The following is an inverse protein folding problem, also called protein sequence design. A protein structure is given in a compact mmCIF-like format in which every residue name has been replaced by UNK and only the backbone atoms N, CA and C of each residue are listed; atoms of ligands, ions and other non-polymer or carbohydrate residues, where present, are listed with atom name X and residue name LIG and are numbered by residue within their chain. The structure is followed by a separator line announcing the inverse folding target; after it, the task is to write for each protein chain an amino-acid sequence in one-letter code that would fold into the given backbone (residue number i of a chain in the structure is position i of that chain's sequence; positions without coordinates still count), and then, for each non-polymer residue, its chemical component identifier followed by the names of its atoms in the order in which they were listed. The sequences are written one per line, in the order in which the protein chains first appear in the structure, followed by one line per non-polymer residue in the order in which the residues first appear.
data_IF_466533501416
#
_entry.id   IF_466533501416
#
_cell.length_a   1.000
_cell.length_b   1.000
_cell.length_c   1.000
_cell.angle_alpha   90.00
_cell.angle_beta   90.00
_cell.angle_gamma   90.00
#
_symmetry.space_group_name_H-M   'P 1'
#
loop_
_entity.id
_entity.type
_entity.pdbx_description
1 polymer ?
#
# COMPACT_ATOMS: atom_id res chain seq x y z
N UNK A 1 -10.55 3.69 -1.62
CA UNK A 1 -9.30 3.32 -1.40
C UNK A 1 -9.24 3.40 -0.28
N UNK A 2 -8.39 2.71 0.40
CA UNK A 2 -8.11 2.73 1.43
C UNK A 2 -6.45 3.06 1.68
N UNK A 3 -5.67 4.19 2.31
CA UNK A 3 -4.68 4.10 1.80
C UNK A 3 -3.83 3.95 3.67
N UNK A 4 -2.57 3.19 3.39
CA UNK A 4 -1.87 2.35 4.34
C UNK A 4 -0.65 3.18 4.59
N UNK A 5 0.05 4.28 5.11
CA UNK A 5 1.47 4.68 5.50
C UNK A 5 2.30 3.87 6.78
N UNK A 6 3.47 3.91 6.01
CA UNK A 6 4.08 3.18 7.39
C UNK A 6 5.14 4.33 7.26
N UNK A 7 5.33 4.89 8.63
CA UNK A 7 6.27 5.19 9.41
C UNK A 7 7.97 4.80 9.31
N UNK A 8 7.77 3.47 9.76
CA UNK A 8 8.78 2.32 9.79
C UNK A 8 9.59 1.69 9.16
N UNK A 9 8.54 1.25 8.21
CA UNK A 9 8.51 -0.27 7.00
C UNK A 9 8.67 0.76 5.66
N UNK A 10 9.43 -0.47 4.80
CA UNK A 10 9.76 0.80 3.54
C UNK A 10 8.64 -0.31 2.38
N UNK A 11 7.17 0.26 2.94
CA UNK A 11 6.50 -0.08 2.10
C UNK A 11 5.31 0.82 2.24
N UNK A 12 4.11 0.96 1.57
CA UNK A 12 2.68 1.62 2.04
C UNK A 12 1.70 0.91 1.23
N UNK A 13 0.68 0.89 1.50
CA UNK A 13 -0.83 0.04 0.92
C UNK A 13 -1.64 0.60 0.19
N UNK A 14 -2.32 0.10 -0.73
CA UNK A 14 -3.28 0.74 -1.51
C UNK A 14 -4.28 -0.42 -1.17
N UNK A 15 -5.60 0.06 -0.38
CA UNK A 15 -6.50 -1.14 -0.50
C UNK A 15 -7.79 -0.55 -1.36
N UNK A 16 -7.68 -1.61 -2.67
CA UNK A 16 -8.83 -0.80 -3.45
C UNK A 16 -10.02 -1.76 -3.19
N UNK A 17 -11.39 -1.47 -2.84
CA UNK A 17 -12.71 -1.67 -2.62
C UNK A 17 -13.28 -1.26 -3.71
N UNK A 18 -13.71 -2.84 -4.59
CA UNK A 18 -14.12 -2.77 -6.17
C UNK A 18 -15.73 -3.55 -5.89
N UNK A 19 -16.32 -3.51 -6.87
CA UNK A 19 -17.69 -4.39 -6.80
C UNK A 19 -17.77 -5.73 -5.93
N UNK A 20 -18.90 -5.89 -5.91
CA UNK A 20 -19.09 -7.61 -5.43
C UNK A 20 -18.04 -8.14 -4.37
N UNK A 21 -17.80 -6.68 -3.16
CA UNK A 21 -16.81 -7.41 -2.13
C UNK A 21 -15.77 -7.33 -2.62
N UNK A 22 -15.50 -7.60 -3.73
CA UNK A 22 -13.68 -8.06 -4.08
C UNK A 22 -12.69 -6.43 -4.06
N UNK A 23 -12.22 -7.04 -3.03
CA UNK A 23 -10.59 -6.45 -2.71
C UNK A 23 -9.50 -6.72 -2.81
N UNK A 24 -8.47 -5.61 -3.72
CA UNK A 24 -6.96 -5.49 -4.70
C UNK A 24 -6.39 -4.92 -3.51
N UNK A 25 -4.88 -5.36 -3.78
CA UNK A 25 -4.20 -4.65 -2.71
C UNK A 25 -2.50 -4.18 -3.68
N UNK A 26 -2.49 -2.77 -3.44
CA UNK A 26 -1.63 -2.33 -4.53
C UNK A 26 -0.65 -1.76 -3.63
N UNK A 27 0.87 -2.57 -3.59
CA UNK A 27 2.05 -1.90 -2.37
C UNK A 27 3.19 -1.90 -3.48
N UNK A 28 3.11 -0.13 -2.86
CA UNK A 28 4.54 0.19 -3.12
C UNK A 28 5.65 0.06 -2.26
N UNK A 29 6.66 -0.79 -2.27
CA UNK A 29 7.82 -0.14 -2.16
C UNK A 29 8.73 0.77 -2.40
N UNK A 30 8.41 1.52 -1.00
CA UNK A 30 9.24 2.81 -0.77
C UNK A 30 9.87 3.46 0.44
N UNK A 31 10.57 4.34 0.37
CA UNK A 31 11.05 5.18 1.91
C UNK A 31 9.69 5.18 3.05
N UNK A 32 10.15 5.06 4.52
CA UNK A 32 9.32 4.89 5.48
C UNK A 32 8.25 6.30 5.36
N UNK A 33 7.21 6.88 5.19
CA UNK A 33 6.39 7.26 5.53
C UNK A 33 6.76 8.64 6.13
N UNK A 34 7.00 10.03 5.68
CA UNK A 34 7.43 11.11 6.73
C UNK A 34 6.25 12.30 6.74
N UNK A 35 5.63 12.56 8.01
CA UNK A 35 4.82 13.78 8.23
C UNK A 35 5.22 14.84 7.59
N UNK A 36 5.27 15.79 6.96
CA UNK A 36 5.36 17.33 6.56
C UNK A 36 4.80 17.98 7.01
N UNK A 37 3.68 18.36 7.07
CA UNK A 37 2.75 18.85 8.01
C UNK A 37 0.96 18.42 8.59
N UNK A 38 0.12 18.63 8.74
CA UNK A 38 -1.04 17.98 8.75
C UNK A 38 -1.40 17.36 8.26
N UNK A 39 -1.09 17.90 6.75
CA UNK A 39 -2.33 17.23 5.53
C UNK A 39 -1.54 16.54 4.72
N UNK A 40 0.39 16.73 4.82
CA UNK A 40 1.04 16.17 3.72
C UNK A 40 1.79 14.99 4.68
N UNK A 41 2.25 14.35 3.83
CA UNK A 41 3.21 12.89 3.81
C UNK A 41 3.89 12.74 2.69
N UNK A 42 5.47 12.73 2.75
CA UNK A 42 6.00 12.74 1.65
C UNK A 42 6.85 10.75 2.06
N UNK A 43 7.27 10.31 0.91
CA UNK A 43 7.91 9.32 0.65
C UNK A 43 8.94 8.49 -0.58
N UNK A 44 10.04 8.22 -0.73
CA UNK A 44 10.33 8.37 -2.23
C UNK A 44 9.96 6.44 -2.36
N UNK A 45 9.31 7.02 -3.62
CA UNK A 45 9.21 5.75 -4.30
C UNK A 45 10.09 4.77 -5.19
N UNK A 46 10.63 3.67 -4.76
CA UNK A 46 11.90 2.77 -5.16
C UNK A 46 11.24 2.46 -6.30
N UNK A 47 9.88 2.50 -6.97
CA UNK A 47 9.69 1.53 -8.51
C UNK A 47 8.94 0.34 -8.89
N UNK A 48 9.70 -0.83 -7.54
CA UNK A 48 9.39 -1.66 -7.53
C UNK A 48 7.82 -1.93 -6.45
N UNK A 49 6.95 -2.67 -6.95
CA UNK A 49 5.44 -2.74 -6.98
C UNK A 49 5.41 -4.00 -6.58
N UNK A 50 4.05 -4.24 -5.67
CA UNK A 50 3.22 -5.74 -5.86
C UNK A 50 1.56 -5.55 -5.91
N UNK A 51 1.36 -6.15 -6.60
CA UNK A 51 -0.12 -6.49 -6.70
C UNK A 51 -1.17 -8.03 -6.48
N UNK A 52 -1.69 -7.46 -5.52
CA UNK A 52 -2.84 -9.02 -5.04
C UNK A 52 -4.23 -8.55 -5.49
N UNK A 53 -4.45 -9.53 -6.75
CA UNK A 53 -5.71 -9.43 -7.50
C UNK A 53 -7.03 -10.20 -6.49
N UNK A 54 -7.99 -9.53 -6.74
CA UNK A 54 -9.13 -10.22 -6.09
C UNK A 54 -9.53 -12.21 -6.00
N UNK A 55 -8.53 -12.45 -7.33
CA UNK A 55 -8.58 -14.19 -7.25
C UNK A 55 -6.95 -14.39 -6.59
N UNK A 56 -6.99 -13.32 -4.98
CA UNK A 56 -5.35 -13.54 -4.30
C UNK A 56 -4.22 -13.65 -5.44
N UNK A 57 -3.93 -13.69 -6.72
CA UNK A 57 -3.02 -13.57 -7.60
C UNK A 57 -2.03 -12.34 -6.99
N UNK A 58 -0.34 -13.15 -7.26
CA UNK A 58 0.31 -11.78 -6.27
C UNK A 58 1.02 -11.70 -7.80
N UNK A 59 1.64 -10.41 -7.88
CA UNK A 59 2.34 -10.03 -9.20
C UNK A 59 3.18 -9.25 -8.66
N UNK A 60 4.70 -9.32 -9.01
CA UNK A 60 5.53 -8.04 -8.37
C UNK A 60 5.51 -7.16 -10.07
N UNK A 61 5.86 -5.72 -10.18
CA UNK A 61 5.94 -5.05 -10.85
C UNK A 61 6.94 -4.16 -11.18
N UNK A 62 7.34 -3.72 -12.62
CA UNK A 62 8.16 -2.61 -12.57
C UNK A 62 9.64 -2.86 -11.85
N UNK A 63 10.16 -4.61 -11.86
CA UNK A 63 11.17 -4.91 -12.11
C UNK A 63 12.48 -3.92 -13.30
N UNK A 64 12.20 -3.57 -14.28
CA UNK A 64 12.86 -2.55 -15.46
C UNK A 64 13.26 -1.56 -14.83
N UNK A 65 12.00 -1.25 -14.36
CA UNK A 65 12.26 0.49 -13.76
C UNK A 65 12.90 0.48 -12.51
N UNK A 66 12.82 -0.68 -11.43
CA UNK A 66 13.87 -0.41 -10.39
C UNK A 66 14.95 -0.68 -10.89
N UNK A 67 15.53 -1.61 -12.04
CA UNK A 67 16.97 -1.94 -12.61
C UNK A 67 17.28 -0.49 -12.84
N UNK A 68 16.30 0.47 -13.41
CA UNK A 68 17.40 1.62 -14.27
C UNK A 68 17.21 2.17 -13.20
N UNK A 69 16.60 2.80 -12.50
CA UNK A 69 16.78 3.84 -11.43
C UNK A 69 17.48 3.57 -9.96
N UNK A 70 17.28 2.13 -9.59
CA UNK A 70 18.91 1.59 -9.02
C UNK A 70 19.89 2.30 -9.13
N UNK A 71 20.37 2.16 -10.35
CA UNK A 71 21.68 2.65 -11.21
C UNK A 71 21.64 3.86 -11.54
N UNK A 72 21.05 4.66 -12.12
CA UNK A 72 20.96 6.21 -11.94
C UNK A 72 20.78 6.66 -10.62
N UNK A 73 20.01 6.36 -9.70
CA UNK A 73 20.60 7.10 -8.84
C UNK A 73 21.30 6.56 -7.38
N UNK A 74 21.85 5.49 -7.86
CA UNK A 74 23.16 4.74 -7.40
C UNK A 74 22.29 4.25 -5.60
N UNK A 75 21.63 3.64 -5.97
CA UNK A 75 20.62 2.80 -4.91
C UNK A 75 22.05 2.27 -4.33
N UNK A 76 22.14 1.74 -2.84
CA UNK A 76 23.10 1.47 -2.00
C UNK A 76 23.04 -0.05 -2.11
N UNK A 77 23.62 -0.83 -1.70
CA UNK A 77 23.76 -2.21 -1.67
C UNK A 77 22.82 -2.13 -0.36
N UNK A 78 22.96 -1.98 0.41
CA UNK A 78 22.11 -1.81 2.07
C UNK A 78 20.78 -1.20 1.35
N UNK A 79 20.49 -0.18 0.58
CA UNK A 79 19.00 -0.36 -0.07
C UNK A 79 18.40 -0.96 -0.33
N UNK A 80 18.83 -1.66 -1.55
CA UNK A 80 18.44 -3.28 -2.24
C UNK A 80 18.49 -3.88 -1.28
N UNK A 81 18.98 -4.24 -0.44
CA UNK A 81 19.00 -5.24 0.35
C UNK A 81 17.43 -5.58 1.02
N UNK A 82 17.09 -4.11 1.89
CA UNK A 82 15.92 -3.61 2.32
C UNK A 82 15.02 -3.81 1.39
N UNK A 83 14.84 -3.45 0.17
CA UNK A 83 13.86 -3.43 -0.49
C UNK A 83 13.64 -4.58 -1.00
N UNK A 84 14.30 -5.39 -1.18
CA UNK A 84 14.20 -6.89 -1.75
C UNK A 84 13.61 -8.16 -0.90
N UNK A 85 14.15 -7.43 0.24
CA UNK A 85 13.90 -8.45 1.72
C UNK A 85 12.26 -8.17 1.84
N UNK A 86 12.03 -6.52 2.11
CA UNK A 86 10.32 -6.36 2.32
C UNK A 86 9.73 -7.03 1.33
N UNK A 87 10.04 -6.88 -0.10
CA UNK A 87 9.44 -7.40 -0.85
C UNK A 87 9.20 -8.69 -1.26
N UNK A 88 9.73 -9.41 -0.15
CA UNK A 88 9.88 -10.48 0.07
C UNK A 88 8.88 -11.45 1.14
N UNK A 89 9.06 -10.31 2.65
CA UNK A 89 8.58 -10.40 3.36
C UNK A 89 6.92 -10.54 3.51
N UNK A 90 6.86 -9.45 2.54
CA UNK A 90 5.36 -8.59 1.73
C UNK A 90 4.82 -9.41 0.88
N UNK A 91 5.37 -10.43 0.44
CA UNK A 91 4.61 -12.02 -0.51
C UNK A 91 4.33 -12.97 0.63
N UNK A 92 4.98 -12.83 1.48
CA UNK A 92 4.73 -14.04 2.50
C UNK A 92 3.62 -13.66 3.30
N UNK A 93 3.42 -11.94 3.74
CA UNK A 93 2.62 -11.53 4.96
C UNK A 93 1.00 -11.74 3.85
N UNK A 94 1.32 -11.53 2.92
CA UNK A 94 0.18 -11.70 1.62
C UNK A 94 -0.68 -12.69 1.32
N UNK A 95 0.30 -13.99 1.41
CA UNK A 95 -0.51 -15.51 1.25
C UNK A 95 -0.40 -15.48 2.81
N UNK A 96 -0.63 -15.38 4.35
CA UNK A 96 -0.90 -16.01 4.96
C UNK A 96 -2.24 -14.39 6.04
N UNK A 97 -2.31 -13.67 4.95
CA UNK A 97 -3.47 -12.90 4.98
C UNK A 97 -3.15 -12.22 6.53
N UNK A 98 -1.91 -11.63 6.66
CA UNK A 98 -1.57 -10.68 7.99
C UNK A 98 -1.92 -9.58 7.79
N UNK A 99 -2.25 -9.16 8.71
CA UNK A 99 -2.13 -7.51 8.42
C UNK A 99 -1.44 -6.63 7.62
N UNK A 100 -1.59 -5.74 7.06
CA UNK A 100 -2.67 -5.17 6.68
C UNK A 100 -3.82 -5.96 5.22
N UNK A 101 -3.18 -7.12 4.93
CA UNK A 101 -3.66 -7.78 3.91
C UNK A 101 -4.71 -8.67 4.20
N UNK A 102 -5.43 -8.74 5.25
CA UNK A 102 -6.92 -9.28 5.41
C UNK A 102 -8.01 -8.46 5.06
N UNK A 103 -8.56 -9.45 4.25
CA UNK A 103 -9.85 -8.67 3.48
C UNK A 103 -10.80 -8.95 4.53
N UNK A 104 -10.79 -9.46 5.37
CA UNK A 104 -12.49 -9.27 6.45
C UNK A 104 -11.98 -8.53 7.25
N UNK A 105 -10.96 -7.95 8.04
CA UNK A 105 -11.19 -6.60 8.63
C UNK A 105 -11.06 -5.61 7.80
N UNK A 106 -10.20 -5.38 6.09
CA UNK A 106 -10.12 -3.89 6.24
C UNK A 106 -11.49 -3.90 5.54
N UNK A 107 -12.69 -5.12 4.93
CA UNK A 107 -13.81 -4.70 4.75
C UNK A 107 -14.58 -4.06 5.59
N UNK A 108 -14.33 -4.61 6.91
CA UNK A 108 -15.47 -4.60 8.37
C UNK A 108 -14.90 -2.81 8.26
N UNK A 109 -13.71 -2.63 8.28
CA UNK A 109 -13.22 -0.94 8.61
C UNK A 109 -14.36 -0.23 7.23
N UNK A 110 -13.67 -0.47 6.07
CA UNK A 110 -14.55 0.01 5.16
C UNK A 110 -15.69 0.89 5.36
N UNK A 111 -16.60 -0.72 5.79
CA UNK A 111 -18.14 -0.71 5.87
C UNK A 111 -18.19 -0.04 7.09
N UNK A 112 -17.97 0.39 7.96
CA UNK A 112 -17.54 1.22 9.51
C UNK A 112 -17.45 2.30 9.08
N UNK A 113 -16.49 2.76 7.94
CA UNK A 113 -16.34 3.95 7.68
C UNK A 113 -17.43 4.60 6.90
N UNK A 114 -18.07 3.66 5.77
CA UNK A 114 -18.91 4.31 5.05
C UNK A 114 -20.47 4.73 5.90
N UNK A 115 -20.78 3.56 7.04
CA UNK A 115 -22.41 3.77 7.47
C UNK A 115 -21.72 5.08 8.63
N UNK A 116 -20.42 5.43 9.33
CA UNK A 116 -19.98 7.22 9.58
C UNK A 116 -20.12 8.05 9.18
N UNK A 117 -19.85 7.87 7.36
CA UNK A 117 -20.32 9.25 6.60
C UNK A 117 -21.75 9.08 6.37
N UNK A 118 -22.51 8.15 6.30
CA UNK A 118 -23.78 8.39 6.08
C UNK A 118 -24.53 8.46 7.10
N UNK A 119 -24.25 8.33 8.03
CA UNK A 119 -24.87 9.18 9.47
C UNK A 119 -24.59 10.75 10.06
N UNK A 120 -23.15 10.68 9.59
CA UNK A 120 -23.00 11.85 10.03
C UNK A 120 -22.88 13.28 8.43
N UNK A 121 -23.40 14.54 8.66
CA UNK A 121 -23.00 15.55 7.91
C UNK A 121 -21.85 15.79 7.36
N UNK A 122 -20.79 15.52 8.07
CA UNK A 122 -19.61 15.64 7.77
C UNK A 122 -19.32 15.24 6.34
N UNK A 123 -19.61 14.00 5.46
CA UNK A 123 -19.07 13.23 4.79
C UNK A 123 -20.14 14.54 3.28
N UNK A 124 -21.32 14.76 4.14
CA UNK A 124 -21.54 15.92 2.99
C UNK A 124 -21.30 17.14 2.86
N UNK A 125 -20.84 17.35 3.93
CA UNK A 125 -20.21 18.77 3.35
C UNK A 125 -18.87 18.75 2.57
N UNK A 126 -18.17 17.82 2.69
CA UNK A 126 -16.65 17.10 2.32
C UNK A 126 -16.61 17.12 1.07
N UNK A 127 -17.92 17.09 0.22
CA UNK A 127 -18.21 16.53 -0.81
C UNK A 127 -17.70 18.06 -1.88
N UNK A 128 -16.89 17.10 -2.69
CA UNK A 128 -16.36 18.37 -3.46
C UNK A 128 -16.57 18.10 -4.86
#
# INVERSE_FOLDING_TARGET
ALYILSKKHFFNVIVMFKKDNEIEYYVNLASPSKRINENEYAFIDYDLDLKRSSNKQIKELDWGEYGSNSKKYSYSKELKFVIESTLKELKEAILKEEPPFNDKENKKLYDNFMDYLKNHEFGKKVRL
#
